data_IF_078174175517
#
_entry.id   IF_078174175517
#
_cell.length_a   1.000
_cell.length_b   1.000
_cell.length_c   1.000
_cell.angle_alpha   90.00
_cell.angle_beta   90.00
_cell.angle_gamma   90.00
#
_symmetry.space_group_name_H-M   'P 1'
#
loop_
_entity.id
_entity.type
_entity.pdbx_description
1 polymer ?
#
# COMPACT_ATOMS: atom_id res chain seq x y z
N UNK A 1 2.84 12.64 27.76
CA UNK A 1 3.06 13.63 26.79
C UNK A 1 4.27 12.86 25.64
N UNK A 2 3.97 13.56 24.33
CA UNK A 2 4.96 12.85 23.40
C UNK A 2 5.45 14.07 22.24
N UNK A 3 6.80 14.69 22.24
CA UNK A 3 7.65 15.78 21.47
C UNK A 3 8.39 15.75 20.38
N UNK A 4 7.47 15.71 18.98
CA UNK A 4 7.67 15.66 17.97
C UNK A 4 9.16 16.59 17.26
N UNK A 5 10.07 15.93 16.62
CA UNK A 5 10.89 16.90 15.62
C UNK A 5 10.23 16.65 14.06
N UNK A 6 9.92 17.92 13.50
CA UNK A 6 9.87 17.82 12.20
C UNK A 6 10.79 17.62 11.37
N UNK A 7 10.28 16.47 10.50
CA UNK A 7 11.48 16.43 9.55
C UNK A 7 10.88 17.25 7.95
N UNK A 8 12.17 17.63 6.67
CA UNK A 8 11.57 17.71 5.95
C UNK A 8 10.38 17.13 4.85
N UNK A 9 9.60 17.48 4.45
CA UNK A 9 8.23 16.73 4.15
C UNK A 9 8.10 17.27 2.57
N UNK A 10 8.19 16.02 1.45
CA UNK A 10 7.38 16.24 0.21
C UNK A 10 6.13 15.71 0.35
N UNK A 11 5.22 16.22 -0.75
CA UNK A 11 4.00 15.82 -0.85
C UNK A 11 3.43 15.70 -2.65
N UNK A 12 4.53 16.17 -3.39
CA UNK A 12 4.34 16.20 -4.81
C UNK A 12 4.97 14.99 -5.36
N UNK A 13 4.69 13.67 -5.99
CA UNK A 13 5.58 12.89 -6.34
C UNK A 13 6.86 13.42 -7.31
N UNK A 14 6.62 14.67 -8.22
CA UNK A 14 7.24 15.17 -9.42
C UNK A 14 8.56 15.44 -8.80
N UNK A 15 8.08 16.48 -7.66
CA UNK A 15 9.15 17.02 -6.59
C UNK A 15 9.92 15.84 -6.31
N UNK A 16 9.30 15.16 -5.89
CA UNK A 16 10.10 13.54 -5.21
C UNK A 16 11.26 13.34 -5.86
N UNK A 17 11.22 13.54 -7.28
CA UNK A 17 11.67 12.95 -8.28
C UNK A 17 12.88 14.12 -8.30
N UNK A 18 12.98 14.70 -8.38
CA UNK A 18 13.98 16.22 -8.21
C UNK A 18 15.22 15.42 -7.63
N UNK A 19 16.30 16.29 -7.87
CA UNK A 19 17.97 15.52 -8.14
C UNK A 19 18.43 15.46 -6.98
N UNK A 20 18.10 17.15 -6.04
CA UNK A 20 17.85 17.66 -4.67
C UNK A 20 16.77 17.21 -3.98
N UNK A 21 15.82 16.53 -4.22
CA UNK A 21 14.71 16.28 -3.00
C UNK A 21 15.34 15.45 -1.96
N UNK A 22 14.92 15.68 -1.05
CA UNK A 22 15.27 15.05 0.67
C UNK A 22 14.59 13.74 0.05
N UNK A 23 15.47 12.87 0.98
CA UNK A 23 15.46 11.42 0.89
C UNK A 23 14.51 11.07 1.79
N UNK A 24 13.55 10.34 1.19
CA UNK A 24 11.99 9.80 2.26
C UNK A 24 12.67 8.47 2.63
N UNK A 25 13.20 7.61 2.01
CA UNK A 25 13.33 6.36 2.16
C UNK A 25 14.85 6.19 2.18
N UNK A 26 15.47 6.35 3.56
CA UNK A 26 17.14 5.81 3.64
C UNK A 26 17.47 4.69 3.15
N UNK A 27 16.32 3.72 3.73
CA UNK A 27 16.77 2.17 3.59
C UNK A 27 16.72 1.83 2.40
N UNK A 28 16.29 2.56 1.03
CA UNK A 28 16.29 2.46 -0.32
C UNK A 28 17.10 2.99 -1.05
N UNK A 29 17.91 4.13 -0.49
CA UNK A 29 19.07 5.18 -0.59
C UNK A 29 20.15 4.48 -1.29
N UNK A 30 20.67 4.81 -2.11
CA UNK A 30 21.75 3.70 -3.11
C UNK A 30 21.46 2.87 -3.36
N UNK A 31 20.14 2.23 -3.79
CA UNK A 31 19.63 0.74 -4.34
C UNK A 31 19.37 1.03 -5.89
N UNK A 32 19.88 0.28 -7.01
CA UNK A 32 19.33 0.84 -8.21
C UNK A 32 18.25 -0.42 -8.68
N UNK A 33 18.45 -0.78 -8.21
CA UNK A 33 17.39 -2.20 -8.42
C UNK A 33 16.34 -2.73 -7.22
N UNK A 34 15.15 -2.90 -7.21
CA UNK A 34 14.45 -3.67 -6.12
C UNK A 34 13.55 -4.55 -6.62
N UNK A 35 12.84 -5.23 -6.12
CA UNK A 35 11.87 -6.82 -6.46
C UNK A 35 11.01 -6.31 -7.58
N UNK A 36 10.77 -5.46 -8.15
CA UNK A 36 10.16 -4.64 -9.39
C UNK A 36 10.13 -4.27 -10.21
N UNK A 37 12.05 -3.92 -10.64
CA UNK A 37 12.49 -3.21 -11.23
C UNK A 37 13.52 -2.37 -11.21
N UNK A 38 14.03 -1.40 -12.10
CA UNK A 38 14.89 -0.70 -11.92
C UNK A 38 14.40 0.67 -11.32
N UNK A 39 15.24 1.16 -10.26
CA UNK A 39 14.74 2.50 -9.18
C UNK A 39 15.93 3.70 -10.20
N UNK A 40 15.09 4.84 -10.50
CA UNK A 40 16.18 5.95 -10.90
C UNK A 40 16.30 6.80 -10.19
N UNK A 41 15.84 7.14 -9.09
CA UNK A 41 16.20 8.45 -8.11
C UNK A 41 16.08 7.53 -6.61
N UNK A 42 16.56 7.90 -5.42
CA UNK A 42 16.59 7.47 -3.93
C UNK A 42 14.88 7.22 -3.58
N UNK A 43 13.75 8.54 -4.03
CA UNK A 43 12.73 8.20 -3.58
C UNK A 43 11.54 7.58 -4.43
N UNK A 44 12.67 6.73 -5.98
CA UNK A 44 11.55 5.99 -6.70
C UNK A 44 11.88 4.64 -5.96
N UNK A 45 10.42 3.98 -5.77
CA UNK A 45 9.93 2.62 -5.39
C UNK A 45 10.74 1.45 -6.63
N UNK A 46 9.79 1.86 -7.82
CA UNK A 46 9.75 1.00 -8.55
C UNK A 46 9.28 1.56 -10.28
N UNK A 47 10.23 0.91 -11.17
CA UNK A 47 9.27 1.36 -12.87
C UNK A 47 8.73 -0.19 -12.84
N UNK A 48 7.62 -0.06 -13.54
CA UNK A 48 6.97 -1.30 -14.11
C UNK A 48 6.52 -0.94 -15.26
N UNK A 49 7.22 -1.60 -16.37
CA UNK A 49 6.74 -1.53 -17.93
C UNK A 49 6.06 -2.90 -18.91
N UNK A 50 5.30 -2.97 -18.68
CA UNK A 50 3.97 -4.17 -20.05
C UNK A 50 3.94 -3.54 -21.42
N UNK A 51 3.82 -4.63 -22.49
CA UNK A 51 4.16 -4.35 -23.92
C UNK A 51 5.03 -4.12 -24.37
N UNK A 52 4.72 -3.59 -26.05
CA UNK A 52 5.78 -2.91 -26.74
C UNK A 52 5.67 -1.68 -26.96
N UNK A 53 6.19 -1.38 -26.18
CA UNK A 53 6.48 0.29 -26.48
C UNK A 53 6.51 0.83 -28.10
N UNK A 54 7.85 0.32 -28.40
CA UNK A 54 8.13 0.70 -30.04
C UNK A 54 7.62 0.71 -31.27
N UNK A 55 6.56 -0.82 -31.01
CA UNK A 55 5.36 -0.97 -31.53
C UNK A 55 4.58 0.25 -31.30
N UNK A 56 4.20 0.47 -30.04
CA UNK A 56 2.99 1.30 -29.98
C UNK A 56 3.23 3.14 -30.42
N UNK A 57 5.05 3.62 -29.87
CA UNK A 57 4.74 4.69 -30.61
C UNK A 57 4.59 4.61 -31.93
N UNK A 58 5.30 3.35 -32.31
CA UNK A 58 4.87 3.92 -34.05
C UNK A 58 3.55 4.00 -34.83
N UNK A 59 2.95 3.04 -34.35
CA UNK A 59 1.25 3.45 -34.53
C UNK A 59 0.88 4.50 -34.20
N UNK A 60 1.38 5.14 -32.89
CA UNK A 60 0.55 6.51 -32.53
C UNK A 60 1.19 7.62 -33.47
N UNK A 61 1.89 7.72 -33.73
CA UNK A 61 2.69 8.32 -34.70
C UNK A 61 2.38 8.85 -35.96
N UNK A 62 1.90 7.27 -36.53
CA UNK A 62 1.18 7.41 -38.06
C UNK A 62 0.03 7.18 -37.90
N UNK A 63 -0.88 7.10 -36.86
CA UNK A 63 -2.20 7.62 -36.59
C UNK A 63 -3.07 8.46 -37.05
N UNK A 64 -4.47 8.07 -37.87
CA UNK A 64 -4.72 9.20 -38.54
C UNK A 64 -5.77 10.11 -37.64
N UNK A 65 -5.54 9.65 -36.20
CA UNK A 65 -6.05 10.31 -35.05
C UNK A 65 -5.97 10.13 -33.64
N UNK A 66 -5.24 11.42 -32.54
CA UNK A 66 -4.54 10.38 -31.75
C UNK A 66 -5.37 11.14 -30.66
N UNK A 67 -6.10 10.68 -29.38
CA UNK A 67 -6.29 11.74 -28.33
C UNK A 67 -5.61 11.05 -27.48
N UNK A 68 -4.86 12.54 -26.13
CA UNK A 68 -3.91 12.79 -25.35
C UNK A 68 -5.05 13.11 -24.22
N UNK A 69 -5.03 12.49 -22.77
CA UNK A 69 -4.96 13.42 -21.58
C UNK A 69 -4.49 12.60 -20.35
N UNK A 70 -4.55 14.00 -19.73
CA UNK A 70 -3.71 13.93 -18.15
C UNK A 70 -4.85 13.69 -17.00
N UNK A 71 -4.78 12.66 -16.50
CA UNK A 71 -6.14 12.31 -15.52
C UNK A 71 -5.66 12.14 -13.84
N UNK A 72 -5.82 13.02 -13.16
CA UNK A 72 -5.63 13.18 -11.52
C UNK A 72 -6.65 12.48 -11.04
N UNK A 73 -6.27 11.30 -10.09
CA UNK A 73 -7.31 10.53 -9.67
C UNK A 73 -6.81 10.77 -8.50
N UNK A 74 -7.60 12.14 -7.38
CA UNK A 74 -7.29 12.27 -6.22
C UNK A 74 -7.12 10.83 -5.07
N UNK A 75 -6.63 11.32 -3.85
CA UNK A 75 -5.78 10.56 -2.90
C UNK A 75 -7.09 10.70 -2.18
N UNK A 76 -7.97 9.62 -1.76
CA UNK A 76 -9.04 9.58 -0.71
C UNK A 76 -8.80 7.99 0.19
N UNK A 77 -9.36 8.54 1.22
CA UNK A 77 -9.52 7.76 2.40
C UNK A 77 -10.53 6.64 2.54
N UNK A 78 -10.84 5.76 2.65
CA UNK A 78 -12.16 4.92 2.57
C UNK A 78 -13.27 5.14 3.18
N UNK A 79 -12.49 5.48 4.74
CA UNK A 79 -13.36 5.97 5.71
C UNK A 79 -14.42 4.91 5.80
N UNK A 80 -14.49 3.22 6.00
CA UNK A 80 -15.03 2.57 6.61
C UNK A 80 -15.88 2.88 8.12
N UNK A 81 -17.06 2.44 7.81
CA UNK A 81 -17.86 2.65 9.24
C UNK A 81 -17.50 2.37 10.35
N UNK A 82 -17.07 1.00 10.57
CA UNK A 82 -16.27 0.27 11.22
C UNK A 82 -14.70 0.96 10.90
N UNK A 83 -14.37 1.13 12.13
CA UNK A 83 -12.86 1.33 12.51
C UNK A 83 -12.01 -0.12 12.81
N UNK A 84 -10.86 -0.14 12.72
CA UNK A 84 -10.03 -1.07 12.81
C UNK A 84 -9.92 -1.80 14.38
N UNK A 85 -9.63 -2.93 14.49
CA UNK A 85 -10.11 -3.81 15.60
C UNK A 85 -9.52 -4.71 15.65
N UNK A 86 -8.84 -4.99 16.74
CA UNK A 86 -8.29 -6.66 17.29
C UNK A 86 -8.62 -7.37 18.59
N UNK A 87 -8.79 -8.56 18.55
CA UNK A 87 -8.58 -9.72 19.92
C UNK A 87 -7.17 -10.11 20.22
N UNK A 88 -6.63 -10.74 20.22
CA UNK A 88 -5.56 -11.40 20.51
C UNK A 88 -5.37 -11.94 22.07
N UNK A 89 -5.28 -13.71 21.91
CA UNK A 89 -5.37 -14.55 22.93
C UNK A 89 -4.57 -15.54 22.65
N UNK A 90 -3.76 -16.01 23.95
CA UNK A 90 -2.94 -17.05 23.53
C UNK A 90 -3.50 -18.09 24.32
N UNK A 91 -2.90 -19.21 24.23
CA UNK A 91 -3.28 -20.72 24.88
C UNK A 91 -1.77 -20.86 25.48
N UNK A 92 -1.30 -20.75 26.83
CA UNK A 92 -0.42 -21.08 27.27
C UNK A 92 -0.26 -22.64 27.25
N UNK A 93 -1.05 -23.75 27.17
CA UNK A 93 -0.81 -24.73 27.70
C UNK A 93 -0.50 -25.81 25.97
N UNK A 94 -1.06 -25.17 25.13
CA UNK A 94 -0.99 -25.64 23.38
C UNK A 94 0.04 -24.60 23.21
N UNK A 95 0.11 -23.14 23.08
CA UNK A 95 1.24 -22.32 22.55
C UNK A 95 0.26 -21.71 21.45
N UNK A 96 -0.91 -21.57 21.25
CA UNK A 96 -1.41 -21.56 19.99
C UNK A 96 -1.88 -20.15 20.20
N UNK A 97 -1.62 -18.62 19.18
CA UNK A 97 -2.08 -18.10 19.19
C UNK A 97 -3.61 -17.82 18.40
N UNK A 98 -4.33 -17.45 19.01
CA UNK A 98 -5.22 -16.66 17.97
C UNK A 98 -5.93 -15.44 18.11
N UNK A 99 -5.89 -14.98 16.80
CA UNK A 99 -6.50 -13.28 16.23
C UNK A 99 -7.54 -12.68 16.17
N UNK A 100 -8.59 -12.72 16.04
CA UNK A 100 -9.87 -12.13 16.15
C UNK A 100 -9.52 -10.39 15.26
N UNK A 101 -10.04 -10.24 14.75
CA UNK A 101 -10.08 -8.80 14.12
C UNK A 101 -10.51 -8.33 12.87
N UNK A 102 -11.08 -7.16 12.47
CA UNK A 102 -11.89 -6.43 11.14
C UNK A 102 -10.67 -6.49 9.93
N UNK A 103 -10.19 -7.67 9.06
CA UNK A 103 -9.38 -8.17 8.37
C UNK A 103 -9.74 -8.49 7.21
N UNK A 104 -9.40 -8.04 6.23
CA UNK A 104 -9.91 -8.07 4.19
C UNK A 104 -8.48 -9.34 4.07
N UNK A 105 -7.64 -9.48 5.09
CA UNK A 105 -6.04 -10.01 4.19
C UNK A 105 -5.89 -10.69 5.53
N UNK A 106 -6.51 -12.05 6.08
CA UNK A 106 -6.12 -12.78 7.41
C UNK A 106 -5.01 -13.62 7.46
N UNK A 107 -4.79 -13.89 5.98
CA UNK A 107 -3.70 -14.87 5.68
C UNK A 107 -2.07 -13.45 6.02
N UNK A 108 -2.36 -12.67 5.49
CA UNK A 108 -1.26 -11.76 5.54
C UNK A 108 -0.99 -11.16 7.13
N UNK A 109 -2.17 -11.38 7.89
CA UNK A 109 -2.39 -10.91 9.55
C UNK A 109 -1.49 -12.01 10.11
N UNK A 110 -1.44 -13.89 9.49
CA UNK A 110 -1.01 -15.00 10.38
C UNK A 110 0.64 -14.45 9.70
N UNK A 111 0.45 -14.62 8.55
CA UNK A 111 2.23 -14.13 8.31
C UNK A 111 2.80 -13.33 8.77
N UNK A 112 2.00 -12.38 8.62
CA UNK A 112 3.10 -11.35 10.05
C UNK A 112 2.81 -11.46 11.44
N UNK A 113 2.15 -11.61 12.04
CA UNK A 113 2.32 -12.44 13.43
C UNK A 113 3.19 -13.55 13.46
N UNK A 114 3.51 -14.46 12.74
CA UNK A 114 4.30 -15.20 12.30
C UNK A 114 6.00 -15.06 12.38
N UNK A 115 5.92 -13.85 11.27
CA UNK A 115 7.52 -13.19 11.44
C UNK A 115 7.83 -12.59 12.76
N UNK A 116 7.13 -11.48 13.36
CA UNK A 116 7.17 -10.98 14.44
C UNK A 116 7.41 -11.80 15.47
N UNK A 117 6.91 -12.34 16.09
CA UNK A 117 6.37 -13.71 17.00
C UNK A 117 6.96 -14.74 17.10
N UNK A 118 7.75 -15.12 16.27
CA UNK A 118 8.83 -16.51 16.27
C UNK A 118 7.60 -17.65 16.34
N UNK A 119 6.26 -17.70 16.65
CA UNK A 119 5.09 -18.65 16.49
C UNK A 119 5.20 -19.00 15.02
N UNK A 120 5.00 -20.26 15.07
CA UNK A 120 4.91 -21.24 13.47
C UNK A 120 3.47 -20.53 13.13
N UNK A 121 3.31 -20.54 11.96
CA UNK A 121 2.09 -20.25 11.43
C UNK A 121 0.67 -21.55 11.41
N UNK A 122 1.28 -22.59 11.52
CA UNK A 122 0.44 -23.44 12.07
C UNK A 122 -0.25 -23.18 13.50
N UNK A 123 0.61 -22.87 14.19
CA UNK A 123 -0.12 -22.43 15.60
C UNK A 123 -0.73 -21.14 16.37
N UNK A 124 -0.76 -20.67 14.77
CA UNK A 124 -1.49 -18.97 14.73
C UNK A 124 -3.28 -19.38 13.95
N UNK A 125 -4.26 -18.38 14.63
CA UNK A 125 -5.33 -19.21 14.16
C UNK A 125 -5.81 -17.36 14.05
N UNK A 126 -6.39 -17.11 12.23
CA UNK A 126 -6.47 -15.61 12.58
C UNK A 126 -7.85 -15.83 11.89
N UNK A 127 -9.01 -14.90 12.43
CA UNK A 127 -10.31 -15.24 12.30
C UNK A 127 -10.85 -13.55 12.15
N UNK A 128 -11.34 -13.41 10.77
CA UNK A 128 -12.12 -12.21 10.10
C UNK A 128 -13.16 -12.83 10.37
N UNK A 129 -14.59 -11.97 10.98
CA UNK A 129 -15.58 -12.15 11.43
C UNK A 129 -16.90 -11.30 10.34
N UNK A 130 -17.70 -10.79 9.85
CA UNK A 130 -18.14 -10.38 9.34
C UNK A 130 -17.95 -8.51 9.17
N UNK A 131 -17.16 -8.18 8.78
CA UNK A 131 -16.73 -6.21 8.50
C UNK A 131 -17.97 -5.39 8.25
N UNK A 132 -17.86 -4.45 8.89
CA UNK A 132 -17.95 -3.30 8.88
C UNK A 132 -17.73 -2.59 7.98
N UNK A 133 -17.29 -2.55 6.87
CA UNK A 133 -16.59 -2.44 5.43
C UNK A 133 -15.47 -2.41 5.77
N UNK A 134 -14.54 -2.39 4.69
CA UNK A 134 -13.20 -2.32 4.08
C UNK A 134 -12.76 -1.28 3.27
N UNK A 135 -12.76 -1.42 1.94
CA UNK A 135 -12.58 -0.63 0.72
C UNK A 135 -11.17 -0.77 0.48
N UNK A 136 -10.35 -1.78 0.92
CA UNK A 136 -8.48 -1.71 1.11
C UNK A 136 -8.04 -0.85 2.10
N UNK A 137 -8.62 -0.66 2.67
CA UNK A 137 -8.45 0.50 4.15
C UNK A 137 -8.16 -1.10 5.24
N UNK A 138 -8.46 -2.04 5.46
CA UNK A 138 -8.03 -3.25 6.13
C UNK A 138 -7.04 -4.50 5.61
N UNK A 139 -6.88 -3.92 4.85
CA UNK A 139 -5.65 -5.15 3.75
C UNK A 139 -4.42 -5.18 4.84
N UNK A 140 -3.98 -3.74 5.43
CA UNK A 140 -3.06 -3.51 6.07
C UNK A 140 -2.72 -3.79 7.24
N UNK A 141 -1.47 -4.83 7.87
CA UNK A 141 -1.12 -5.00 9.17
C UNK A 141 -0.31 -3.43 9.86
N UNK A 142 -1.78 -3.31 10.81
CA UNK A 142 -0.98 -1.70 11.42
C UNK A 142 -0.54 -2.16 12.90
N UNK A 143 -0.03 -1.16 13.02
CA UNK A 143 0.94 -1.52 14.76
C UNK A 143 -0.39 -1.77 16.15
N UNK A 144 -1.14 -0.98 15.84
CA UNK A 144 -2.68 -1.20 16.96
C UNK A 144 -2.91 -2.72 16.78
N UNK A 145 -2.72 -3.85 15.88
CA UNK A 145 -2.89 -4.80 15.76
C UNK A 145 -1.65 -5.83 16.48
N UNK A 146 -0.56 -5.59 15.81
CA UNK A 146 0.92 -5.65 16.40
C UNK A 146 0.97 -6.02 17.73
N UNK A 147 1.11 -4.81 18.21
CA UNK A 147 1.07 -4.19 19.90
C UNK A 147 0.29 -5.32 20.47
N UNK A 148 -1.69 -5.53 19.92
CA UNK A 148 -2.51 -6.52 21.08
C UNK A 148 -1.40 -8.09 20.77
N UNK A 149 -0.88 -8.64 19.76
CA UNK A 149 -0.06 -9.28 19.45
C UNK A 149 0.65 -10.03 20.35
N UNK A 150 1.64 -9.11 20.37
CA UNK A 150 3.05 -9.07 21.09
C UNK A 150 2.11 -8.86 22.64
N UNK A 151 1.28 -8.20 23.09
CA UNK A 151 1.27 -7.80 24.46
C UNK A 151 0.73 -9.23 25.04
N UNK A 152 -0.59 -9.66 24.59
CA UNK A 152 -1.20 -11.19 24.62
C UNK A 152 -0.47 -12.38 24.58
N UNK A 153 1.31 -11.92 23.99
CA UNK A 153 2.08 -12.86 24.35
C UNK A 153 2.75 -12.84 25.45
N UNK A 154 3.25 -11.38 25.75
CA UNK A 154 4.29 -11.50 27.02
C UNK A 154 3.35 -11.16 28.06
N UNK A 155 2.14 -10.74 28.23
CA UNK A 155 1.14 -11.11 29.45
C UNK A 155 0.51 -12.26 29.66
N UNK A 156 0.41 -13.15 28.29
CA UNK A 156 -0.08 -14.04 28.40
C UNK A 156 -1.99 -14.36 29.15
N UNK A 157 -2.48 -12.81 28.45
CA UNK A 157 -3.96 -12.34 29.04
C UNK A 157 -4.03 -12.00 27.69
N UNK A 158 -5.77 -11.92 26.99
CA UNK A 158 -6.29 -11.18 26.01
C UNK A 158 -6.12 -10.23 25.83
N UNK A 159 -6.08 -9.54 24.92
CA UNK A 159 -5.38 -8.31 24.83
C UNK A 159 -6.34 -7.86 23.69
N UNK A 160 -7.36 -6.29 23.72
CA UNK A 160 -8.09 -6.06 22.33
C UNK A 160 -7.46 -4.80 22.85
N UNK A 161 -7.85 -4.45 20.99
CA UNK A 161 -7.61 -3.19 20.56
C UNK A 161 -8.39 -2.14 19.43
N UNK A 162 -8.69 -1.39 19.71
CA UNK A 162 -9.99 -0.39 18.69
C UNK A 162 -9.45 0.90 18.60
N UNK A 163 -9.26 0.67 17.62
CA UNK A 163 -8.96 2.58 17.25
C UNK A 163 -10.04 3.11 17.09
N UNK A 164 -10.11 4.38 17.13
CA UNK A 164 -10.97 5.62 17.32
C UNK A 164 -10.96 5.99 15.94
N UNK A 165 -11.88 7.29 15.76
CA UNK A 165 -11.96 7.67 14.20
C UNK A 165 -10.95 8.46 13.83
N UNK A 166 -10.21 9.18 14.76
CA UNK A 166 -9.06 9.90 14.18
C UNK A 166 -7.76 9.37 14.33
N UNK A 167 -7.88 7.83 15.16
CA UNK A 167 -6.46 7.01 14.76
C UNK A 167 -6.61 6.38 13.06
N UNK A 168 -7.68 5.98 12.78
CA UNK A 168 -8.20 5.69 11.62
C UNK A 168 -7.67 6.73 10.47
N UNK A 169 -8.35 7.98 10.46
CA UNK A 169 -7.59 9.13 9.18
C UNK A 169 -6.55 9.44 9.40
N UNK A 170 -5.72 9.01 10.60
CA UNK A 170 -4.73 9.67 10.70
C UNK A 170 -3.12 8.22 10.45
N UNK A 171 -3.11 6.79 10.56
CA UNK A 171 -3.04 6.08 10.38
C UNK A 171 -3.33 5.13 10.01
N UNK A 172 -4.39 4.96 9.13
CA UNK A 172 -4.39 3.91 8.23
C UNK A 172 -4.07 4.27 6.85
N UNK A 173 -4.08 3.17 5.92
CA UNK A 173 -3.69 3.10 4.22
C UNK A 173 -5.27 4.22 3.88
N UNK A 174 -4.59 5.21 2.62
CA UNK A 174 -5.27 5.80 1.82
C UNK A 174 -5.31 5.17 0.27
N UNK A 175 -6.44 5.45 -0.28
CA UNK A 175 -6.69 4.91 -1.58
C UNK A 175 -5.84 6.13 -3.23
N UNK A 176 -5.77 5.41 -3.79
CA UNK A 176 -5.21 6.40 -4.97
C UNK A 176 -4.15 7.27 -4.55
N UNK A 177 -4.29 8.53 -5.21
CA UNK A 177 -2.94 9.37 -5.17
C UNK A 177 -2.05 9.40 -7.00
N UNK A 178 -2.71 9.36 -7.67
CA UNK A 178 -2.80 8.82 -9.57
C UNK A 178 -2.78 9.75 -10.27
N UNK A 179 -1.68 9.98 -11.20
CA UNK A 179 -1.55 10.88 -12.24
C UNK A 179 -1.33 9.77 -13.66
N UNK A 180 -2.35 10.33 -14.36
CA UNK A 180 -2.39 8.97 -15.15
C UNK A 180 -2.63 9.69 -16.43
N UNK A 181 -1.80 9.69 -17.35
CA UNK A 181 -1.48 9.94 -19.39
C UNK A 181 -1.91 9.19 -20.19
N UNK A 182 -2.90 8.91 -20.52
CA UNK A 182 -3.11 8.22 -21.76
C UNK A 182 -3.27 8.94 -23.15
N UNK A 183 -2.42 8.22 -23.99
CA UNK A 183 -2.75 8.03 -25.75
C UNK A 183 -3.47 7.20 -26.46
N UNK A 184 -4.57 7.44 -26.93
CA UNK A 184 -5.33 6.75 -27.66
C UNK A 184 -4.92 6.98 -29.14
N UNK A 185 -4.53 6.28 -30.26
CA UNK A 185 -4.43 5.78 -31.28
C UNK A 185 -5.61 5.19 -32.33
N UNK A 186 -6.13 5.70 -33.33
CA UNK A 186 -7.81 5.27 -34.16
C UNK A 186 -7.48 5.92 -35.21
N UNK A 187 -8.02 5.47 -36.13
CA UNK A 187 -8.58 5.52 -37.68
C UNK A 187 -9.49 6.21 -37.89
N UNK A 188 -9.59 6.87 -38.89
CA UNK A 188 -10.76 7.79 -39.48
C UNK A 188 -12.22 7.34 -38.59
N UNK A 189 -12.22 6.10 -38.98
CA UNK A 189 -13.72 5.50 -38.86
C UNK A 189 -13.99 4.77 -37.37
N UNK A 190 -13.06 5.23 -36.20
CA UNK A 190 -13.10 5.35 -34.89
C UNK A 190 -12.43 3.80 -34.58
N UNK A 191 -11.69 2.86 -35.08
CA UNK A 191 -11.14 1.93 -35.29
C UNK A 191 -9.99 2.06 -34.01
N UNK A 192 -9.49 1.77 -32.53
CA UNK A 192 -8.63 2.02 -31.86
C UNK A 192 -7.24 0.94 -32.42
N UNK A 193 -6.44 1.64 -32.28
CA UNK A 193 -4.95 0.67 -33.09
C UNK A 193 -4.04 1.07 -32.00
N UNK A 194 -4.37 1.69 -30.97
CA UNK A 194 -2.96 1.76 -30.00
C UNK A 194 -3.36 2.19 -29.09
N UNK A 195 -3.09 1.85 -27.38
CA UNK A 195 -3.04 2.49 -26.68
C UNK A 195 -1.65 2.74 -25.28
N UNK A 196 -1.32 3.87 -24.86
CA UNK A 196 -0.21 4.15 -24.53
C UNK A 196 -0.86 4.40 -22.60
N UNK A 197 -0.66 4.04 -21.77
CA UNK A 197 -0.48 4.45 -20.39
C UNK A 197 0.60 4.69 -19.87
N UNK A 198 0.90 6.19 -19.02
CA UNK A 198 1.90 6.41 -17.99
C UNK A 198 1.02 6.46 -16.36
N UNK A 199 1.64 6.20 -15.86
CA UNK A 199 1.11 6.16 -13.96
C UNK A 199 1.99 6.73 -13.28
N UNK A 200 2.17 7.70 -12.53
CA UNK A 200 2.78 7.88 -11.57
C UNK A 200 1.62 7.88 -10.56
N UNK A 201 2.46 6.98 -9.58
CA UNK A 201 1.41 6.57 -8.01
C UNK A 201 2.42 7.36 -7.33
N UNK A 202 1.61 8.04 -6.18
CA UNK A 202 1.94 8.21 -4.97
C UNK A 202 1.76 7.38 -3.90
N UNK A 203 2.92 6.64 -3.35
CA UNK A 203 2.98 5.59 -2.24
C UNK A 203 3.16 6.49 -0.63
N UNK A 204 3.32 7.20 -0.62
CA UNK A 204 3.73 8.28 0.75
C UNK A 204 5.03 7.75 1.44
N UNK A 205 5.09 7.68 2.03
CA UNK A 205 6.27 7.67 3.34
C UNK A 205 6.41 6.18 3.34
N UNK A 206 5.57 5.09 3.65
CA UNK A 206 5.61 3.73 3.82
C UNK A 206 4.89 2.84 2.99
N UNK A 207 5.71 2.04 2.62
CA UNK A 207 5.12 0.59 2.00
C UNK A 207 4.27 0.11 2.86
N UNK A 208 2.90 0.24 3.09
CA UNK A 208 2.37 -0.77 4.26
C UNK A 208 1.64 -1.89 3.56
N UNK A 209 2.33 -2.75 3.34
CA UNK A 209 2.35 -4.29 2.30
C UNK A 209 1.44 -3.89 1.24
N UNK A 210 1.83 -2.89 0.34
CA UNK A 210 0.97 -2.25 -0.70
C UNK A 210 1.95 -2.69 -1.86
N UNK A 211 2.38 -3.63 -2.11
CA UNK A 211 3.40 -3.86 -3.40
C UNK A 211 2.40 -3.68 -4.47
N UNK A 212 2.33 -2.62 -5.17
CA UNK A 212 1.53 -2.13 -6.63
C UNK A 212 1.56 -4.02 -7.06
N UNK A 213 0.33 -4.03 -6.97
CA UNK A 213 -0.20 -5.28 -7.85
C UNK A 213 -0.60 -4.93 -9.30
#
# INVERSE_FOLDING_TARGET
EVEYEELPVITDPFKALEPDAVVLREDLAGQTSGAHGERKHHNHIFLWEAGDKAATEQVIDTADVVAEEMVYYHRTHPCPLETCGTVASMDKVTGKLTVWGTFQAPHVVRTVASLLSGIEEHNIRVVSPDIGGGFGNKVGVYPGYVCAIVATIVTGKPVKWIEDRMDNLMATAFARDYWMKGKIAATKDGKITGLHCEVTADHGAFDACADPT
#
